data_IF_816345636956
#
_entry.id   IF_816345636956
#
_cell.length_a   1.000
_cell.length_b   1.000
_cell.length_c   1.000
_cell.angle_alpha   90.00
_cell.angle_beta   90.00
_cell.angle_gamma   90.00
#
_symmetry.space_group_name_H-M   'P 1'
#
loop_
_entity.id
_entity.type
_entity.pdbx_description
1 polymer ?
#
# COMPACT_ATOMS: atom_id res chain seq x y z
N UNK A 1 28.08 2.11 -13.50
CA UNK A 1 27.70 0.78 -12.63
C UNK A 1 26.84 0.66 -12.26
N UNK A 2 25.58 -0.32 -12.19
CA UNK A 2 24.66 0.24 -11.31
C UNK A 2 24.99 0.00 -9.63
N UNK A 3 24.13 0.71 -9.01
CA UNK A 3 24.58 0.89 -7.77
C UNK A 3 24.01 -0.17 -7.18
N UNK A 4 24.76 -0.88 -6.55
CA UNK A 4 25.08 -2.16 -5.44
C UNK A 4 24.15 -2.14 -4.36
N UNK A 5 23.19 -1.18 -4.01
CA UNK A 5 22.07 -0.92 -2.70
C UNK A 5 21.20 -1.71 -3.23
N UNK A 6 20.62 -2.81 -2.79
CA UNK A 6 19.58 -3.29 -2.92
C UNK A 6 18.43 -1.97 -3.07
N UNK A 7 17.31 -2.26 -4.19
CA UNK A 7 16.49 -1.24 -3.86
C UNK A 7 15.68 -1.70 -2.44
N UNK A 8 15.38 -0.17 -1.84
CA UNK A 8 14.19 -0.28 -0.59
C UNK A 8 13.14 -1.58 -1.09
N UNK A 9 12.99 -2.05 -0.28
CA UNK A 9 11.61 -2.63 -0.12
C UNK A 9 10.58 -1.71 -0.36
N UNK A 10 9.30 -2.15 -1.65
CA UNK A 10 8.43 -0.99 -1.93
C UNK A 10 7.27 -1.64 -1.34
N UNK A 11 6.42 -1.08 -0.25
CA UNK A 11 5.41 -1.70 -0.30
C UNK A 11 3.78 -0.62 -0.52
N UNK A 12 3.13 -0.87 -1.07
CA UNK A 12 1.74 -0.41 -1.29
C UNK A 12 0.84 -0.63 -0.57
N UNK A 13 0.26 0.63 -0.11
CA UNK A 13 -0.76 0.39 0.87
C UNK A 13 -2.16 0.59 0.05
N UNK A 14 -3.09 -0.44 -0.21
CA UNK A 14 -4.18 0.28 -0.83
C UNK A 14 -4.90 0.41 -0.22
N UNK A 15 -5.73 1.51 -0.48
CA UNK A 15 -6.89 2.36 0.62
C UNK A 15 -8.17 2.46 -0.03
N UNK A 16 -9.14 1.94 0.39
CA UNK A 16 -10.60 2.31 -0.36
C UNK A 16 -10.86 4.33 -0.36
N UNK A 17 -10.42 4.68 0.74
CA UNK A 17 -10.90 5.87 0.81
C UNK A 17 -9.59 6.60 1.85
N UNK A 18 -9.39 7.79 2.14
CA UNK A 18 -8.74 8.17 3.31
C UNK A 18 -9.83 9.27 4.08
N UNK A 19 -11.00 8.88 4.32
CA UNK A 19 -11.86 8.99 5.20
C UNK A 19 -11.22 8.85 6.78
N UNK A 20 -11.62 9.83 7.90
CA UNK A 20 -11.06 9.98 9.52
C UNK A 20 -11.95 9.29 10.04
N UNK A 21 -11.23 7.70 9.49
CA UNK A 21 -12.31 6.69 10.41
C UNK A 21 -10.64 5.71 11.32
N UNK A 22 -11.23 5.53 12.11
CA UNK A 22 -10.40 4.45 13.30
C UNK A 22 -9.28 3.42 12.08
N UNK A 23 -9.64 2.79 11.28
CA UNK A 23 -8.87 1.74 10.63
C UNK A 23 -8.42 2.55 9.13
N UNK A 24 -8.41 3.89 9.17
CA UNK A 24 -7.76 4.39 8.20
C UNK A 24 -6.81 5.19 9.20
N UNK A 25 -7.20 5.62 9.93
CA UNK A 25 -5.96 6.77 10.88
C UNK A 25 -4.87 5.44 11.34
N UNK A 26 -4.93 3.97 11.55
CA UNK A 26 -4.67 2.74 11.96
C UNK A 26 -3.35 2.66 10.24
N UNK A 27 -4.35 2.84 9.29
CA UNK A 27 -3.35 2.27 8.20
C UNK A 27 -2.65 3.68 7.58
N UNK A 28 -2.87 4.84 7.76
CA UNK A 28 -1.77 5.63 7.92
C UNK A 28 -0.76 6.38 8.95
N UNK A 29 -0.52 5.72 10.02
CA UNK A 29 0.05 5.16 11.08
C UNK A 29 1.05 3.84 10.81
N UNK A 30 0.50 2.83 10.27
CA UNK A 30 1.13 2.20 9.59
C UNK A 30 2.26 2.30 8.36
N UNK A 31 1.65 3.58 7.81
CA UNK A 31 2.50 3.68 6.33
C UNK A 31 3.65 4.46 6.95
N UNK A 32 3.53 5.65 7.96
CA UNK A 32 4.47 6.06 8.59
C UNK A 32 5.20 5.08 9.82
N UNK A 33 5.07 4.13 10.48
CA UNK A 33 5.55 3.37 10.76
C UNK A 33 6.58 2.34 9.86
N UNK A 34 6.34 1.95 8.64
CA UNK A 34 7.26 1.60 7.80
C UNK A 34 7.84 1.87 7.19
N UNK A 35 7.75 3.42 6.79
CA UNK A 35 8.52 4.71 6.53
C UNK A 35 9.73 4.24 7.09
N UNK A 36 9.81 5.10 8.47
CA UNK A 36 10.60 5.33 10.02
C UNK A 36 11.02 4.37 9.61
N UNK A 37 11.07 2.81 9.47
CA UNK A 37 12.02 1.45 9.94
C UNK A 37 12.53 1.27 8.25
N UNK A 38 12.61 2.29 7.28
CA UNK A 38 13.44 2.06 6.34
C UNK A 38 12.66 1.52 5.04
N UNK A 39 11.48 1.40 4.87
CA UNK A 39 10.60 0.61 3.93
C UNK A 39 10.57 2.00 2.69
N UNK A 40 10.30 1.22 1.73
CA UNK A 40 10.06 2.84 0.62
C UNK A 40 7.98 2.29 0.60
N UNK A 41 6.83 3.46 0.77
CA UNK A 41 5.64 3.70 0.96
C UNK A 41 5.11 4.30 -0.01
N UNK A 42 3.94 3.51 -0.64
CA UNK A 42 3.05 4.26 -1.28
C UNK A 42 1.78 3.99 -0.68
N UNK A 43 1.06 4.71 -0.74
CA UNK A 43 -0.01 5.05 -0.33
C UNK A 43 -1.18 4.98 -2.18
N UNK A 44 -1.86 4.43 -1.96
CA UNK A 44 -2.72 3.94 -3.23
C UNK A 44 -4.06 4.43 -2.35
N UNK A 45 -4.75 5.13 -3.12
CA UNK A 45 -5.80 5.43 -2.90
C UNK A 45 -7.05 6.19 -3.76
N UNK A 46 -8.53 5.93 -4.46
CA UNK A 46 -9.27 6.47 -5.18
C UNK A 46 -9.54 8.17 -4.96
N UNK A 47 -9.34 8.98 -6.62
CA UNK A 47 -9.61 10.09 -6.53
C UNK A 47 -10.69 11.00 -5.39
N UNK A 48 -10.46 11.78 -4.45
CA UNK A 48 -10.99 12.43 -3.10
C UNK A 48 -10.56 12.37 -2.20
N UNK A 49 -9.33 11.88 -1.83
CA UNK A 49 -8.42 12.07 -0.72
C UNK A 49 -8.68 12.87 0.45
N UNK A 50 -9.87 11.84 1.13
CA UNK A 50 -10.17 12.57 2.70
C UNK A 50 -9.18 13.30 3.59
N UNK A 51 -9.45 13.60 4.65
CA UNK A 51 -8.82 14.52 5.16
C UNK A 51 -7.84 13.94 6.00
N UNK A 52 -7.40 12.44 5.86
CA UNK A 52 -6.01 12.00 6.21
C UNK A 52 -4.64 12.24 5.58
N UNK A 53 -5.41 12.68 3.82
CA UNK A 53 -3.96 12.58 2.91
C UNK A 53 -3.04 13.54 3.80
N UNK A 54 -3.73 14.63 4.36
CA UNK A 54 -2.73 15.90 4.65
C UNK A 54 -1.47 15.36 5.80
N UNK A 55 -2.15 14.23 6.29
CA UNK A 55 -1.60 14.20 7.50
C UNK A 55 -0.57 12.93 7.22
N UNK A 56 -0.34 12.44 5.69
CA UNK A 56 0.72 11.79 4.82
C UNK A 56 1.74 12.65 5.13
N UNK A 57 3.11 11.72 5.41
CA UNK A 57 4.83 12.80 5.36
C UNK A 57 4.64 12.50 3.88
N UNK A 58 5.49 13.93 3.66
CA UNK A 58 5.91 13.70 2.05
C UNK A 58 6.58 13.25 1.28
N UNK A 59 7.65 12.24 1.93
CA UNK A 59 8.25 11.03 1.66
C UNK A 59 7.58 9.53 1.43
N UNK A 60 6.18 9.59 1.89
CA UNK A 60 5.16 8.07 1.53
C UNK A 60 4.05 8.80 0.16
N UNK A 61 4.93 8.02 -0.97
CA UNK A 61 4.33 8.17 -2.25
C UNK A 61 2.65 8.25 -2.10
N UNK A 62 1.99 9.20 -3.02
CA UNK A 62 0.78 9.06 -2.55
C UNK A 62 0.26 8.90 -4.07
N UNK A 63 -0.55 7.99 -4.25
CA UNK A 63 -1.02 7.75 -5.94
C UNK A 63 -2.23 7.53 -5.74
N UNK A 64 -2.93 8.59 -6.51
CA UNK A 64 -4.10 8.68 -6.98
C UNK A 64 -4.67 7.88 -7.96
N UNK A 65 -5.48 6.63 -7.75
CA UNK A 65 -6.11 6.05 -9.06
C UNK A 65 -6.93 6.74 -10.10
N UNK A 66 -7.34 8.01 -9.79
CA UNK A 66 -8.42 8.53 -10.37
C UNK A 66 -9.64 8.26 -11.04
N UNK A 67 -9.87 7.11 -9.68
CA UNK A 67 -11.39 6.60 -9.81
C UNK A 67 -12.02 6.94 -8.73
N UNK A 68 -13.62 7.16 -8.70
CA UNK A 68 -14.01 7.41 -7.53
C UNK A 68 -14.16 6.35 -6.44
N UNK A 69 -14.40 4.66 -6.87
CA UNK A 69 -14.30 3.86 -6.18
C UNK A 69 -13.41 2.88 -5.96
N UNK A 70 -12.64 2.42 -5.09
CA UNK A 70 -11.96 1.24 -4.87
C UNK A 70 -12.57 -0.48 -5.66
N UNK A 71 -13.55 -0.07 -5.34
CA UNK A 71 -14.12 -1.36 -6.16
C UNK A 71 -14.23 -1.69 -7.46
N UNK A 72 -14.04 -0.48 -7.91
CA UNK A 72 -13.98 -0.17 -10.40
C UNK A 72 -12.56 -0.08 -10.06
N UNK A 73 -11.40 0.07 -9.32
CA UNK A 73 -10.07 0.50 -10.04
C UNK A 73 -9.23 -0.89 -10.07
N UNK A 74 -9.10 -1.73 -10.06
CA UNK A 74 -8.81 -2.93 -10.23
C UNK A 74 -7.64 -3.02 -11.40
N UNK A 75 -8.16 -2.01 -11.97
CA UNK A 75 -7.11 -2.06 -13.79
C UNK A 75 -6.62 -1.29 -13.28
N UNK A 76 -6.68 0.15 -12.67
CA UNK A 76 -5.76 1.18 -12.55
C UNK A 76 -4.69 0.75 -11.08
N UNK A 77 -5.04 0.01 -10.26
CA UNK A 77 -4.43 -0.33 -9.56
C UNK A 77 -3.60 -1.52 -10.06
N UNK A 78 -3.77 -2.46 -11.25
CA UNK A 78 -2.49 -3.29 -11.83
C UNK A 78 -1.90 -2.49 -12.64
N UNK A 79 -2.03 -1.09 -12.99
CA UNK A 79 -1.21 -0.77 -13.79
C UNK A 79 -0.23 0.07 -12.86
N UNK A 80 -0.49 0.39 -11.46
CA UNK A 80 0.26 0.77 -10.88
C UNK A 80 1.30 -0.22 -10.19
N UNK A 81 0.75 -1.40 -9.64
CA UNK A 81 1.30 -2.68 -9.12
C UNK A 81 2.62 -3.08 -10.81
N UNK A 82 2.26 -2.77 -11.97
CA UNK A 82 3.38 -3.28 -13.05
C UNK A 82 4.21 -2.17 -12.92
N UNK A 83 3.54 -0.88 -12.83
CA UNK A 83 4.96 -0.21 -12.83
C UNK A 83 5.69 0.26 -12.08
N UNK A 84 5.34 0.14 -10.88
CA UNK A 84 6.28 0.33 -9.76
C UNK A 84 6.88 -0.74 -8.95
N UNK A 85 6.64 -2.08 -9.59
CA UNK A 85 7.04 -3.19 -8.90
C UNK A 85 7.24 -3.28 -7.80
N UNK A 86 5.93 -3.57 -6.58
CA UNK A 86 6.23 -3.09 -5.08
C UNK A 86 6.49 -4.62 -4.87
N UNK A 87 7.04 -5.10 -4.13
CA UNK A 87 7.31 -6.44 -3.06
C UNK A 87 6.30 -6.46 -2.64
N UNK A 88 5.53 -5.41 -1.99
CA UNK A 88 4.42 -6.14 -1.11
C UNK A 88 3.17 -5.60 -1.55
N UNK A 89 2.16 -5.93 -1.51
CA UNK A 89 0.27 -5.03 -1.77
C UNK A 89 -0.20 -5.37 -0.14
N UNK A 90 -0.54 -4.45 0.83
CA UNK A 90 -1.34 -4.48 1.51
C UNK A 90 -2.84 -3.56 1.26
N UNK A 91 -4.22 -4.48 2.11
CA UNK A 91 -5.05 -3.63 1.52
C UNK A 91 -6.36 -4.36 2.76
N UNK A 92 -6.95 -3.47 3.46
CA UNK A 92 -8.04 -3.94 4.31
C UNK A 92 -8.89 -4.83 3.60
N UNK A 93 -9.02 -5.71 4.33
CA UNK A 93 -10.39 -6.69 4.17
C UNK A 93 -11.20 -6.71 2.63
N UNK A 94 -12.07 -5.66 3.33
CA UNK A 94 -13.08 -4.84 2.28
C UNK A 94 -12.57 -5.34 1.04
N UNK A 95 -11.65 -4.64 0.50
CA UNK A 95 -10.78 -4.37 -0.81
C UNK A 95 -9.84 -5.10 -1.30
N UNK A 96 -9.41 -6.17 0.24
CA UNK A 96 -8.40 -7.25 -0.33
C UNK A 96 -8.70 -8.20 -1.24
N UNK A 97 -9.91 -8.18 -2.23
CA UNK A 97 -10.32 -8.98 -3.55
C UNK A 97 -9.86 -8.23 -4.77
N UNK A 98 -10.05 -6.57 -4.47
CA UNK A 98 -9.74 -6.14 -5.74
C UNK A 98 -7.95 -5.73 -6.05
N UNK A 99 -7.28 -5.73 -4.55
CA UNK A 99 -5.56 -5.62 -4.54
C UNK A 99 -5.35 -7.59 -5.06
N UNK A 100 -5.80 -8.36 -4.81
CA UNK A 100 -5.69 -9.85 -5.47
C UNK A 100 -5.59 -9.79 -6.89
N UNK A 101 -6.68 -9.37 -7.17
CA UNK A 101 -7.10 -9.09 -8.89
C UNK A 101 -6.23 -8.29 -9.71
N UNK A 102 -6.37 -7.39 -8.90
CA UNK A 102 -4.88 -6.51 -9.72
C UNK A 102 -3.62 -7.19 -9.68
N UNK A 103 -2.74 -7.96 -8.85
CA UNK A 103 -1.98 -8.44 -8.75
C UNK A 103 -1.79 -9.46 -9.48
N UNK A 104 -2.88 -10.41 -10.07
CA UNK A 104 -3.04 -11.59 -10.88
C UNK A 104 -2.91 -11.02 -12.44
N UNK A 105 -3.61 -9.82 -12.66
CA UNK A 105 -3.86 -8.72 -13.72
C UNK A 105 -2.44 -8.50 -14.18
N UNK A 106 -1.52 -7.74 -13.03
CA UNK A 106 0.00 -7.05 -13.38
C UNK A 106 0.74 -8.33 -13.47
N UNK A 107 0.16 -9.54 -13.26
CA UNK A 107 1.39 -10.65 -13.28
C UNK A 107 2.70 -10.46 -12.02
N UNK A 108 2.22 -10.19 -11.28
CA UNK A 108 3.13 -9.90 -10.24
C UNK A 108 3.37 -10.74 -9.20
N UNK A 109 4.90 -10.98 -8.70
CA UNK A 109 5.26 -11.78 -7.25
C UNK A 109 4.92 -10.84 -6.07
N UNK A 110 4.21 -9.47 -6.15
CA UNK A 110 4.25 -9.16 -5.45
C UNK A 110 3.32 -9.95 -4.09
N UNK A 111 4.04 -9.94 -2.33
CA UNK A 111 2.83 -10.48 -1.77
C UNK A 111 1.93 -9.88 -1.05
N UNK A 112 0.95 -10.41 -1.07
CA UNK A 112 -0.28 -9.75 -0.63
C UNK A 112 -0.37 -10.03 1.23
N UNK A 113 -0.94 -8.98 1.62
CA UNK A 113 -1.45 -8.81 2.96
C UNK A 113 -2.43 -8.50 3.30
N UNK A 114 -3.69 -9.04 4.10
CA UNK A 114 -5.16 -8.34 4.46
C UNK A 114 -5.17 -7.69 6.08
N UNK A 115 -5.01 -6.52 5.72
CA UNK A 115 -4.87 -5.44 6.88
C UNK A 115 -6.05 -5.43 7.90
N UNK A 116 -6.15 -5.86 9.11
CA UNK A 116 -7.33 -5.66 10.28
C UNK A 116 -7.35 -4.64 10.65
N UNK A 117 -6.96 -3.72 10.25
CA UNK A 117 -7.35 -1.99 10.89
C UNK A 117 -6.56 -1.68 12.42
N UNK A 118 -5.28 -2.56 12.79
CA UNK A 118 -4.82 -2.62 14.01
C UNK A 118 -2.87 -1.98 13.48
N UNK A 119 -2.42 -0.90 13.47
CA UNK A 119 -1.35 -1.11 13.11
C UNK A 119 -0.26 -1.45 13.64
N UNK A 120 -0.57 -2.30 14.89
CA UNK A 120 0.45 -2.72 15.29
C UNK A 120 0.42 -4.31 14.91
N UNK A 121 -0.38 -5.03 14.77
CA UNK A 121 -0.55 -6.51 13.95
C UNK A 121 -0.64 -6.47 12.74
N UNK A 122 -0.85 -5.33 12.06
CA UNK A 122 -0.99 -5.21 10.38
C UNK A 122 0.89 -4.52 10.36
N UNK A 123 1.51 -4.49 10.77
CA UNK A 123 3.38 -4.00 10.99
C UNK A 123 3.46 -5.18 11.19
N UNK A 124 2.99 -6.11 12.43
CA UNK A 124 4.31 -7.67 12.09
C UNK A 124 3.06 -8.33 11.12
N UNK A 125 2.77 -8.32 10.66
CA UNK A 125 1.81 -9.20 9.28
C UNK A 125 2.90 -8.44 8.07
N UNK A 126 3.12 -7.61 7.84
CA UNK A 126 4.13 -6.97 6.78
C UNK A 126 5.46 -7.54 7.00
N UNK A 127 6.11 -7.15 8.09
CA UNK A 127 7.25 -7.95 8.52
C UNK A 127 7.41 -9.67 8.34
N UNK A 128 5.78 -10.24 8.93
CA UNK A 128 6.78 -11.87 8.40
C UNK A 128 6.58 -12.16 7.25
N UNK A 129 5.48 -11.15 5.94
CA UNK A 129 5.80 -11.76 4.63
C UNK A 129 7.05 -11.05 4.17
N UNK A 130 7.51 -9.68 4.80
CA UNK A 130 8.59 -9.05 3.90
C UNK A 130 10.05 -10.30 4.73
N UNK A 131 10.60 -11.23 4.33
CA UNK A 131 11.87 -11.65 4.90
C UNK A 131 13.18 -11.11 4.18
N UNK A 132 12.88 -10.37 3.54
CA UNK A 132 14.51 -9.54 2.96
C UNK A 132 13.95 -7.80 3.28
N UNK A 133 13.64 -7.88 4.52
CA UNK A 133 13.35 -6.34 4.51
C UNK A 133 14.42 -6.03 5.91
N UNK A 134 15.55 -6.63 5.84
CA UNK A 134 16.38 -6.97 6.91
C UNK A 134 17.96 -6.09 6.05
#
# INVERSE_FOLDING_TARGET
MPSLTPAPFAVALFLPDLDDRPDRQAAVELAHRLLRTGAAVDVVAPMGGGPLRAALDPAIGQIDLAKRHAATSVLALARVVAERQHGLLAAPREVAWIARAALWLARSDARMVALAGDATADFAAIRAAAPRWD
#
